data_IF_329033203449
#
_entry.id   IF_329033203449
#
_cell.length_a   1.000
_cell.length_b   1.000
_cell.length_c   1.000
_cell.angle_alpha   90.00
_cell.angle_beta   90.00
_cell.angle_gamma   90.00
#
_symmetry.space_group_name_H-M   'P 1'
#
loop_
_entity.id
_entity.type
_entity.pdbx_description
1 polymer ?
#
# COMPACT_ATOMS: atom_id res chain seq x y z
N UNK A 1 17.10 -2.57 -12.48
CA UNK A 1 15.98 -2.01 -11.87
C UNK A 1 16.90 -1.28 -10.90
N UNK A 2 16.51 0.23 -10.86
CA UNK A 2 16.96 0.83 -10.01
C UNK A 2 17.00 1.05 -8.28
N UNK A 3 17.91 -0.12 -7.50
CA UNK A 3 18.37 -0.93 -6.06
C UNK A 3 18.36 0.41 -5.42
N UNK A 4 18.62 1.91 -5.94
CA UNK A 4 19.43 2.79 -4.75
C UNK A 4 18.14 3.68 -4.27
N UNK A 5 17.24 3.86 -5.23
CA UNK A 5 16.33 5.46 -4.91
C UNK A 5 14.78 4.91 -4.26
N UNK A 6 14.28 5.10 -3.34
CA UNK A 6 13.21 5.21 -3.09
C UNK A 6 12.10 5.30 -3.83
N UNK A 7 10.98 4.19 -4.11
CA UNK A 7 9.87 4.71 -4.56
C UNK A 7 9.27 6.15 -4.72
N UNK A 8 8.78 6.59 -5.54
CA UNK A 8 8.02 8.07 -5.60
C UNK A 8 6.78 7.58 -4.47
N UNK A 9 7.17 8.64 -3.09
CA UNK A 9 5.89 8.88 -2.33
C UNK A 9 4.71 8.38 -2.86
N UNK A 10 4.39 8.70 -3.73
CA UNK A 10 2.94 8.90 -4.30
C UNK A 10 2.72 7.59 -5.05
N UNK A 11 3.69 7.11 -5.55
CA UNK A 11 3.29 5.41 -6.01
C UNK A 11 3.38 4.40 -4.88
N UNK A 12 3.78 4.74 -3.43
CA UNK A 12 3.79 4.03 -2.65
C UNK A 12 2.40 3.35 -1.91
N UNK A 13 1.42 5.54 -1.64
CA UNK A 13 0.30 5.52 -1.41
C UNK A 13 -0.25 4.88 -2.12
N UNK A 14 -0.18 4.88 -3.70
CA UNK A 14 -1.58 4.24 -4.55
C UNK A 14 -1.42 2.73 -4.25
N UNK A 15 0.14 1.67 -4.33
CA UNK A 15 -0.04 1.00 -3.94
C UNK A 15 -0.61 0.59 -2.20
N UNK A 16 -0.82 1.24 -1.62
CA UNK A 16 -1.71 0.95 -0.26
C UNK A 16 -2.62 1.14 0.10
N UNK A 17 -3.30 2.27 -0.97
CA UNK A 17 -4.63 2.08 -1.31
C UNK A 17 -5.12 1.12 -2.22
N UNK A 18 -4.58 0.75 -2.90
CA UNK A 18 -4.84 -0.36 -3.59
C UNK A 18 -4.64 -2.11 -2.58
N UNK A 19 -3.98 -1.77 -1.41
CA UNK A 19 -3.94 -2.72 -0.81
C UNK A 19 -5.16 -2.88 0.38
N UNK A 20 -5.68 -1.06 0.83
CA UNK A 20 -6.49 -1.20 1.56
C UNK A 20 -7.86 -1.68 1.15
N UNK A 21 -8.44 -1.16 -0.52
CA UNK A 21 -9.29 -1.59 -1.47
C UNK A 21 -9.50 -2.81 -1.34
N UNK A 22 -8.51 -4.02 -1.64
CA UNK A 22 -8.83 -5.39 -1.65
C UNK A 22 -9.14 -6.13 -0.81
N UNK A 23 -9.08 -5.30 0.62
CA UNK A 23 -9.52 -5.56 1.69
C UNK A 23 -11.35 -5.71 1.30
N UNK A 24 -11.82 -5.44 0.80
CA UNK A 24 -13.54 -5.35 0.21
C UNK A 24 -14.38 -4.30 0.89
N UNK A 25 -13.68 -3.25 1.63
CA UNK A 25 -14.37 -2.60 2.99
C UNK A 25 -13.94 -1.14 2.33
N UNK A 26 -15.04 -0.33 2.84
CA UNK A 26 -14.29 1.16 2.84
C UNK A 26 -13.87 2.00 4.39
N UNK A 27 -13.55 2.82 4.15
CA UNK A 27 -13.78 3.24 5.50
C UNK A 27 -14.66 3.54 6.70
N UNK A 28 -16.05 3.20 6.06
CA UNK A 28 -16.89 2.98 7.23
C UNK A 28 -17.18 1.64 7.53
N UNK A 29 -16.46 0.55 6.84
CA UNK A 29 -16.80 -0.80 7.18
C UNK A 29 -17.61 -1.22 6.13
N UNK A 30 -17.80 -0.77 5.09
CA UNK A 30 -19.16 -0.86 4.56
C UNK A 30 -18.14 -1.52 3.02
N UNK A 31 -18.96 -3.14 3.11
CA UNK A 31 -18.38 -3.94 1.62
C UNK A 31 -18.74 -3.30 0.44
N UNK A 32 -17.67 -3.81 -0.24
CA UNK A 32 -16.94 -3.04 -1.41
C UNK A 32 -16.95 -4.04 -2.66
N UNK A 33 -17.77 -4.01 -3.56
CA UNK A 33 -17.19 -5.11 -4.78
C UNK A 33 -16.21 -4.93 -4.97
N UNK A 34 -15.74 -6.23 -5.40
CA UNK A 34 -13.70 -6.54 -6.28
C UNK A 34 -14.32 -6.49 -7.16
N UNK A 35 -13.86 -5.96 -8.18
CA UNK A 35 -14.33 -6.81 -9.82
C UNK A 35 -12.93 -7.17 -10.24
N UNK A 36 -12.11 -8.00 -9.54
CA UNK A 36 -11.15 -8.65 -9.56
C UNK A 36 -10.81 -10.42 -9.46
N UNK A 37 -10.43 -10.90 -10.79
CA UNK A 37 -9.60 -12.27 -11.09
C UNK A 37 -9.55 -12.51 -10.04
N UNK A 38 -8.19 -12.01 -9.40
CA UNK A 38 -7.46 -12.45 -8.54
C UNK A 38 -7.68 -11.88 -7.27
N UNK A 39 -9.04 -11.76 -6.88
CA UNK A 39 -9.86 -11.11 -5.34
C UNK A 39 -9.52 -12.04 -4.94
N UNK A 40 -10.06 -13.15 -4.79
CA UNK A 40 -10.05 -14.29 -4.03
C UNK A 40 -8.49 -14.94 -3.18
N UNK A 41 -7.77 -14.92 -3.91
CA UNK A 41 -6.00 -14.85 -4.01
C UNK A 41 -5.89 -13.72 -2.68
N UNK A 42 -5.72 -12.66 -2.86
CA UNK A 42 -5.22 -11.10 -2.80
C UNK A 42 -5.80 -10.55 -1.71
N UNK A 43 -7.31 -10.76 -1.49
CA UNK A 43 -8.05 -10.23 -0.55
C UNK A 43 -7.70 -11.06 1.06
N UNK A 44 -7.67 -12.25 1.42
CA UNK A 44 -6.94 -12.49 2.43
C UNK A 44 -5.66 -12.30 3.29
N UNK A 45 -4.53 -11.89 2.14
CA UNK A 45 -3.51 -11.11 2.05
C UNK A 45 -3.90 -9.46 2.46
N UNK A 46 -4.85 -8.81 1.71
CA UNK A 46 -5.03 -7.38 2.37
C UNK A 46 -5.65 -7.25 3.37
N UNK A 47 -6.39 -8.02 3.93
CA UNK A 47 -6.75 -8.13 5.27
C UNK A 47 -6.29 -8.34 6.26
N UNK A 48 -5.15 -9.42 6.06
CA UNK A 48 -4.26 -9.84 7.22
C UNK A 48 -2.93 -8.29 7.00
N UNK A 49 -2.38 -7.73 6.05
CA UNK A 49 -1.74 -6.57 6.53
C UNK A 49 -2.78 -5.26 6.56
N UNK A 50 -3.96 -5.30 6.61
CA UNK A 50 -4.44 -4.55 6.87
C UNK A 50 -4.96 -4.17 8.97
N UNK A 51 -4.79 -5.04 8.53
CA UNK A 51 -4.90 -5.04 10.65
C UNK A 51 -4.29 -4.48 11.60
N UNK A 52 -4.37 -4.04 12.39
CA UNK A 52 -4.00 -3.09 13.57
C UNK A 52 -2.27 -3.77 13.47
N UNK A 53 -2.41 -5.12 14.15
CA UNK A 53 -1.16 -5.49 14.46
C UNK A 53 -0.17 -5.65 12.95
N UNK A 54 -0.95 -5.06 11.79
CA UNK A 54 0.34 -5.26 10.77
C UNK A 54 0.95 -6.47 10.12
N UNK A 55 0.50 -7.22 9.27
CA UNK A 55 1.50 -8.61 8.76
C UNK A 55 2.08 -8.23 7.56
N UNK A 56 3.55 -7.98 8.00
CA UNK A 56 4.62 -7.24 7.13
C UNK A 56 5.04 -8.53 5.95
N UNK A 57 4.96 -10.11 6.23
CA UNK A 57 5.03 -10.98 5.29
C UNK A 57 3.44 -11.43 4.67
N UNK A 58 2.06 -10.93 5.10
CA UNK A 58 1.07 -11.21 4.07
C UNK A 58 0.88 -9.69 3.23
N UNK A 59 1.84 -8.44 3.39
CA UNK A 59 1.73 -7.27 2.33
C UNK A 59 3.08 -7.84 1.59
N UNK A 60 4.06 -8.64 2.21
CA UNK A 60 5.24 -8.58 1.01
C UNK A 60 4.33 -10.02 -0.17
N UNK A 61 3.56 -10.90 0.60
CA UNK A 61 2.81 -11.80 -0.54
C UNK A 61 2.22 -10.94 -1.70
N UNK A 62 1.28 -10.16 -0.92
CA UNK A 62 0.47 -9.68 -1.85
C UNK A 62 1.17 -8.83 -2.81
N UNK A 63 2.28 -8.58 -2.36
CA UNK A 63 3.26 -7.20 -3.39
C UNK A 63 3.75 -8.48 -4.31
N UNK A 64 4.60 -10.02 -3.82
CA UNK A 64 4.91 -10.66 -4.81
C UNK A 64 3.73 -11.59 -6.21
N UNK A 65 2.70 -11.89 -5.08
CA UNK A 65 1.96 -12.51 -6.54
C UNK A 65 1.48 -11.20 -7.07
N UNK A 66 0.89 -9.69 -6.88
CA UNK A 66 0.27 -8.57 -7.96
C UNK A 66 1.64 -8.24 -8.73
N UNK A 67 2.67 -7.81 -8.27
CA UNK A 67 3.93 -7.32 -9.19
C UNK A 67 5.08 -8.04 -9.44
N UNK A 68 5.01 -9.02 -8.57
CA UNK A 68 6.18 -10.16 -9.12
C UNK A 68 7.09 -10.36 -7.77
N UNK A 69 8.12 -11.13 -7.81
CA UNK A 69 8.75 -11.54 -6.56
C UNK A 69 9.80 -10.43 -6.78
N UNK A 70 10.20 -9.71 -7.67
CA UNK A 70 10.90 -8.93 -8.48
C UNK A 70 10.84 -7.43 -7.37
N UNK A 71 9.55 -7.24 -7.82
CA UNK A 71 9.26 -5.77 -7.22
C UNK A 71 8.80 -5.87 -5.14
N UNK A 72 9.06 -7.36 -5.07
CA UNK A 72 7.88 -7.69 -3.65
C UNK A 72 9.41 -7.68 -2.62
N UNK A 73 11.10 -7.90 -3.69
CA UNK A 73 12.13 -8.18 -2.96
C UNK A 73 12.50 -6.89 -2.49
N UNK A 74 12.24 -5.82 -3.00
CA UNK A 74 12.54 -4.37 -2.89
C UNK A 74 12.52 -3.66 -0.79
N UNK A 75 13.12 -4.17 -0.23
CA UNK A 75 12.18 -3.35 1.18
C UNK A 75 11.91 -2.04 1.30
N UNK A 76 12.93 -1.02 0.60
CA UNK A 76 12.02 0.31 0.59
C UNK A 76 10.81 0.50 0.21
N UNK A 77 10.33 -0.43 -1.09
CA UNK A 77 8.80 -0.40 -1.07
C UNK A 77 8.30 -0.98 0.01
N UNK A 78 8.16 -2.04 0.22
CA UNK A 78 7.75 -2.93 1.15
C UNK A 78 7.24 -2.04 2.45
N UNK A 79 8.52 -1.41 2.83
CA UNK A 79 8.63 -0.24 4.02
C UNK A 79 7.84 0.86 3.68
N UNK A 80 7.45 1.50 2.57
CA UNK A 80 7.01 2.53 2.17
C UNK A 80 5.36 2.29 2.03
N UNK A 81 5.12 1.41 1.17
CA UNK A 81 3.59 0.57 1.59
C UNK A 81 2.87 0.38 2.53
N UNK A 82 3.69 -0.13 3.01
CA UNK A 82 3.04 -0.44 4.64
C UNK A 82 3.19 1.30 5.73
N UNK A 83 3.84 1.63 5.86
CA UNK A 83 3.68 2.94 6.36
C UNK A 83 2.58 3.51 5.96
N UNK A 84 2.23 3.72 4.42
CA UNK A 84 0.91 4.36 3.82
C UNK A 84 -0.35 3.24 4.71
N UNK A 85 0.10 2.26 4.14
CA UNK A 85 -1.10 1.15 4.87
C UNK A 85 -1.37 1.46 6.08
N UNK A 86 -0.91 1.37 7.11
CA UNK A 86 -1.14 2.07 8.19
C UNK A 86 -1.55 3.66 8.40
N UNK A 87 -0.56 4.30 7.46
CA UNK A 87 -1.99 5.80 8.01
C UNK A 87 -3.07 5.71 7.38
N UNK A 88 -3.62 4.96 6.08
CA UNK A 88 -4.82 4.75 5.48
C UNK A 88 -5.73 3.95 6.48
N UNK A 89 -5.46 3.25 6.83
CA UNK A 89 -6.10 2.34 8.17
C UNK A 89 -6.64 3.20 9.35
N UNK A 90 -5.61 4.16 9.53
CA UNK A 90 -5.62 4.76 11.29
C UNK A 90 -6.11 6.21 10.94
N UNK A 91 -6.01 6.70 9.59
CA UNK A 91 -6.27 8.31 9.88
C UNK A 91 -6.90 8.56 8.46
N UNK A 92 -7.27 7.75 7.57
CA UNK A 92 -8.20 7.16 6.63
C UNK A 92 -7.14 8.01 5.30
N UNK A 93 -7.61 8.22 4.15
CA UNK A 93 -7.51 8.62 2.61
C UNK A 93 -6.40 9.73 2.65
N UNK A 94 -7.65 10.77 2.80
CA UNK A 94 -7.87 12.24 2.91
C UNK A 94 -6.65 12.66 3.46
N UNK A 95 -6.42 12.12 4.81
CA UNK A 95 -4.93 12.24 5.43
C UNK A 95 -3.86 11.86 5.13
N UNK A 96 -3.52 10.93 4.50
CA UNK A 96 -2.49 10.07 4.16
C UNK A 96 -2.75 10.91 2.76
N UNK A 97 -3.27 11.20 1.80
CA UNK A 97 -3.14 12.18 0.58
C UNK A 97 -2.65 13.04 0.99
N UNK A 98 -2.91 14.46 1.71
CA UNK A 98 -2.20 15.27 1.84
C UNK A 98 -0.90 15.13 2.08
N UNK A 99 -0.66 14.16 3.33
CA UNK A 99 1.12 13.68 3.94
C UNK A 99 1.48 13.61 2.66
N UNK A 100 1.64 12.60 2.04
CA UNK A 100 1.93 12.06 0.88
C UNK A 100 2.44 13.47 -0.56
N UNK A 101 1.07 14.52 -1.08
CA UNK A 101 1.61 15.28 -1.92
C UNK A 101 2.38 16.60 -0.75
N UNK A 102 2.55 16.80 0.23
CA UNK A 102 3.80 17.28 0.58
C UNK A 102 5.18 17.19 1.04
N UNK A 103 5.11 15.41 1.27
CA UNK A 103 6.11 14.94 1.01
C UNK A 103 6.82 15.07 -0.84
N UNK A 104 5.76 14.54 -1.53
CA UNK A 104 6.36 14.72 -2.93
C UNK A 104 6.58 16.22 -3.38
N UNK A 105 6.32 16.94 -3.30
CA UNK A 105 6.37 18.53 -3.31
C UNK A 105 7.92 18.97 -2.37
N UNK A 106 8.04 18.23 -1.46
CA UNK A 106 9.32 18.69 -0.74
C UNK A 106 10.57 18.39 -1.61
N UNK A 107 10.26 16.96 -2.25
CA UNK A 107 11.44 15.98 -2.73
C UNK A 107 11.23 16.66 -4.21
N UNK A 108 10.99 17.34 -4.94
CA UNK A 108 10.40 17.94 -6.19
C UNK A 108 11.46 19.28 -6.03
N UNK A 109 11.47 20.01 -4.70
CA UNK A 109 12.47 21.18 -4.01
C UNK A 109 13.80 21.09 -3.93
N UNK A 110 14.27 19.99 -3.51
CA UNK A 110 15.73 19.63 -2.80
C UNK A 110 16.57 19.93 -4.03
N UNK A 111 17.68 20.42 -4.07
CA UNK A 111 18.93 20.87 -5.04
C UNK A 111 19.39 19.55 -5.48
#
# INVERSE_FOLDING_TARGET
ARAAEPPPPDVALALAAWVRYMTGLDENGKEVKLEDPMAAALQPLARAAAKPSGSFSALEQFLALALGETAASWPQLSTSVARWLTALCTRGANCALAEALAESSSLAAAP
#
